data_IF_143138351564
#
_entry.id   IF_143138351564
#
_cell.length_a   1.000
_cell.length_b   1.000
_cell.length_c   1.000
_cell.angle_alpha   90.00
_cell.angle_beta   90.00
_cell.angle_gamma   90.00
#
_symmetry.space_group_name_H-M   'P 1'
#
loop_
_entity.id
_entity.type
_entity.pdbx_description
1 polymer ?
#
# COMPACT_ATOMS: atom_id res chain seq x y z
N UNK A 1 9.37 -6.16 8.96
CA UNK A 1 9.13 -5.93 7.63
C UNK A 1 8.06 -7.45 7.67
N UNK A 2 8.47 -8.26 7.98
CA UNK A 2 7.73 -9.99 7.81
C UNK A 2 6.60 -9.65 8.04
N UNK A 3 5.73 -9.02 9.21
CA UNK A 3 4.33 -8.85 9.76
C UNK A 3 3.48 -8.15 8.74
N UNK A 4 3.97 -7.67 7.89
CA UNK A 4 3.75 -6.48 6.53
C UNK A 4 3.75 -7.52 5.12
N UNK A 5 3.75 -8.45 4.81
CA UNK A 5 4.57 -9.21 3.59
C UNK A 5 3.18 -9.68 2.98
N UNK A 6 2.05 -10.47 3.75
CA UNK A 6 0.53 -10.32 3.06
C UNK A 6 0.07 -9.36 2.69
N UNK A 7 0.30 -8.04 3.37
CA UNK A 7 -0.37 -6.80 3.08
C UNK A 7 0.58 -6.06 1.88
N UNK A 8 1.85 -6.11 1.52
CA UNK A 8 2.39 -5.64 0.02
C UNK A 8 2.00 -6.80 -0.67
N UNK A 9 2.32 -7.92 -0.46
CA UNK A 9 1.75 -8.94 -1.85
C UNK A 9 0.63 -8.03 -2.32
N UNK A 10 -0.78 -8.35 -1.33
CA UNK A 10 -1.61 -7.89 -1.72
C UNK A 10 -2.03 -6.84 -2.30
N UNK A 11 -1.39 -5.48 -1.96
CA UNK A 11 -1.42 -4.68 -2.83
C UNK A 11 -0.45 -4.39 -4.07
N UNK A 12 0.44 -5.25 -4.01
CA UNK A 12 1.02 -5.54 -5.47
C UNK A 12 0.33 -6.40 -6.03
N UNK A 13 -0.47 -7.30 -5.76
CA UNK A 13 -1.82 -8.34 -6.90
C UNK A 13 -2.62 -6.82 -7.44
N UNK A 14 -3.43 -6.64 -6.19
CA UNK A 14 -4.46 -5.58 -6.31
C UNK A 14 -4.34 -4.00 -7.42
N UNK A 15 -3.08 -3.98 -7.91
CA UNK A 15 -2.66 -2.72 -9.11
C UNK A 15 -2.99 -3.32 -10.29
N UNK A 16 -3.28 -5.05 -10.28
CA UNK A 16 -3.43 -5.68 -11.73
C UNK A 16 -5.25 -6.18 -11.89
N UNK A 17 -5.13 -6.78 -10.56
CA UNK A 17 -6.54 -7.28 -10.13
C UNK A 17 -7.65 -6.71 -9.80
N UNK A 18 -8.85 -6.61 -9.95
CA UNK A 18 -9.84 -5.31 -9.77
C UNK A 18 -10.73 -6.25 -8.41
N UNK A 19 -10.50 -7.75 -8.47
CA UNK A 19 -11.27 -8.76 -7.17
C UNK A 19 -10.43 -8.41 -6.12
N UNK A 20 -8.95 -8.38 -6.18
CA UNK A 20 -8.26 -8.17 -4.96
C UNK A 20 -8.15 -6.78 -4.51
N UNK A 21 -8.28 -5.87 -5.24
CA UNK A 21 -8.04 -4.47 -5.14
C UNK A 21 -9.72 -4.32 -4.39
N UNK A 22 -10.68 -4.71 -4.34
CA UNK A 22 -11.85 -4.60 -3.57
C UNK A 22 -11.56 -5.95 -2.56
N UNK A 23 -11.13 -6.60 -2.56
CA UNK A 23 -11.52 -7.40 -1.18
C UNK A 23 -9.63 -6.47 -0.10
N UNK A 24 -8.40 -6.23 -1.07
CA UNK A 24 -8.06 -5.41 -0.03
C UNK A 24 -8.63 -3.88 0.71
N UNK A 25 -9.62 -3.67 -0.14
CA UNK A 25 -9.90 -2.10 -0.01
C UNK A 25 -10.61 -2.22 1.95
N UNK A 26 -11.92 -3.37 1.39
CA UNK A 26 -12.65 -3.62 2.67
C UNK A 26 -11.99 -4.59 3.83
N UNK A 27 -10.71 -4.56 3.55
CA UNK A 27 -9.53 -5.12 4.58
C UNK A 27 -8.70 -3.55 5.40
N UNK A 28 -8.67 -3.13 4.43
CA UNK A 28 -7.71 -1.69 4.65
C UNK A 28 -8.92 -0.56 5.73
N UNK A 29 -9.88 -0.96 5.20
CA UNK A 29 -11.10 -0.07 6.39
C UNK A 29 -10.78 -0.18 7.82
N UNK A 30 -10.68 -1.28 8.06
CA UNK A 30 -10.46 -1.66 9.65
C UNK A 30 -9.29 -1.16 10.23
N UNK A 31 -8.44 -0.88 9.29
CA UNK A 31 -7.25 -0.71 9.79
C UNK A 31 -7.14 1.02 10.20
N UNK A 32 -7.66 1.76 9.53
CA UNK A 32 -7.76 3.28 8.93
C UNK A 32 -8.35 3.59 10.99
N UNK A 33 -9.32 3.23 11.80
CA UNK A 33 -9.57 3.07 13.27
C UNK A 33 -8.60 2.58 14.18
N UNK A 34 -7.38 2.11 14.23
CA UNK A 34 -6.54 1.87 14.63
C UNK A 34 -5.20 2.69 14.30
N UNK A 35 -5.45 3.65 13.67
CA UNK A 35 -4.31 4.85 13.68
C UNK A 35 -3.52 4.52 12.38
N UNK A 36 -3.72 3.86 11.56
CA UNK A 36 -3.22 3.19 10.25
C UNK A 36 -3.57 4.34 9.17
N UNK A 37 -4.31 5.20 9.49
CA UNK A 37 -5.25 5.95 8.01
C UNK A 37 -3.99 6.55 7.03
N UNK A 38 -3.24 6.82 7.82
CA UNK A 38 -2.13 7.56 6.51
C UNK A 38 -1.31 6.44 5.39
N UNK A 39 -1.38 4.89 6.10
CA UNK A 39 -0.62 4.12 5.37
C UNK A 39 -1.76 3.63 4.07
N UNK A 40 -3.00 3.84 4.92
CA UNK A 40 -4.23 3.33 4.16
C UNK A 40 -4.21 4.75 2.88
N UNK A 41 -4.51 5.40 3.07
CA UNK A 41 -4.59 6.61 1.67
C UNK A 41 -3.39 6.53 1.01
N UNK A 42 -1.61 5.95 1.74
CA UNK A 42 -0.63 6.07 0.59
C UNK A 42 -1.31 4.95 0.02
N UNK A 43 -1.47 3.79 0.52
CA UNK A 43 -2.11 2.41 -0.72
C UNK A 43 -3.29 2.88 -1.46
N UNK A 44 -4.42 3.38 -1.04
CA UNK A 44 -5.28 3.66 -2.11
C UNK A 44 -4.68 4.87 -3.30
N UNK A 45 -3.66 5.73 -3.16
CA UNK A 45 -3.10 6.32 -3.67
C UNK A 45 -2.23 5.74 -4.81
N UNK A 46 -1.61 4.74 -4.17
CA UNK A 46 -0.84 3.67 -5.33
C UNK A 46 -1.59 2.84 -6.00
N UNK A 47 -3.07 2.53 -5.90
CA UNK A 47 -3.62 1.83 -6.65
C UNK A 47 -4.94 2.83 -7.57
N UNK A 48 -4.50 3.85 -7.93
CA UNK A 48 -5.29 5.29 -8.54
C UNK A 48 -3.88 5.65 -9.47
N UNK A 49 -2.51 4.84 -9.15
CA UNK A 49 -1.31 4.88 -10.09
C UNK A 49 -0.53 5.70 -9.69
N UNK A 50 -0.46 6.46 -8.59
CA UNK A 50 0.45 7.23 -7.91
C UNK A 50 1.71 6.80 -7.53
N UNK A 51 3.06 6.87 -7.78
CA UNK A 51 4.26 6.59 -7.83
C UNK A 51 5.34 7.17 -7.40
N UNK A 52 4.80 8.47 -7.28
CA UNK A 52 5.99 9.52 -6.81
C UNK A 52 6.03 9.29 -5.04
N UNK A 53 7.59 8.97 -4.68
CA UNK A 53 7.27 8.23 -3.38
C UNK A 53 7.83 9.45 -2.39
N UNK A 54 7.60 11.06 -2.76
CA UNK A 54 7.77 11.96 -1.88
C UNK A 54 6.26 12.19 -1.78
N UNK A 55 5.48 12.05 -2.68
CA UNK A 55 3.67 12.71 -2.24
C UNK A 55 2.93 11.34 -0.98
N UNK A 56 3.89 10.27 -1.71
CA UNK A 56 3.18 8.74 -1.08
C UNK A 56 3.80 8.77 0.19
N UNK A 57 4.99 9.06 0.71
CA UNK A 57 5.64 8.73 1.97
C UNK A 57 5.70 10.34 3.05
N UNK A 58 4.88 11.36 2.79
CA UNK A 58 5.16 13.02 3.11
C UNK A 58 4.43 12.33 4.88
N UNK A 59 3.03 12.31 4.81
CA UNK A 59 2.57 11.82 5.82
C UNK A 59 3.10 10.87 6.70
N UNK A 60 3.76 9.79 6.29
CA UNK A 60 4.29 8.71 6.73
C UNK A 60 5.28 8.89 7.57
N UNK A 61 5.26 7.75 8.94
CA UNK A 61 6.38 7.66 9.72
C UNK A 61 7.46 6.66 9.05
N UNK A 62 8.80 6.66 9.77
CA UNK A 62 9.74 5.55 8.94
C UNK A 62 8.98 4.21 8.85
N UNK A 63 8.52 3.60 9.56
CA UNK A 63 8.13 2.23 9.78
C UNK A 63 6.99 1.87 8.30
N UNK A 64 6.25 2.78 8.29
CA UNK A 64 4.44 2.64 7.16
C UNK A 64 5.59 3.50 5.78
N UNK A 65 6.64 3.85 5.66
CA UNK A 65 7.39 4.92 4.59
C UNK A 65 8.00 3.53 4.17
N UNK A 66 8.81 2.76 4.82
CA UNK A 66 9.12 1.42 4.17
C UNK A 66 8.46 0.47 3.32
N UNK A 67 6.68 0.32 4.25
CA UNK A 67 6.13 -0.55 3.72
C UNK A 67 5.88 0.01 2.04
N UNK A 68 5.28 1.22 2.04
CA UNK A 68 5.45 1.54 0.75
C UNK A 68 6.34 1.73 -0.02
N UNK A 69 7.95 2.06 0.24
CA UNK A 69 8.52 1.53 -0.51
C UNK A 69 8.67 -0.01 -0.67
N UNK A 70 8.65 -0.57 -0.35
CA UNK A 70 8.47 -1.94 -0.32
C UNK A 70 7.56 -2.56 -1.47
N UNK A 71 6.66 -2.15 -1.44
CA UNK A 71 5.52 -2.12 -2.60
C UNK A 71 6.10 -1.63 -3.65
N UNK A 72 6.14 -0.58 -3.91
CA UNK A 72 6.55 0.53 -5.11
C UNK A 72 7.68 -0.75 -5.81
N UNK A 73 8.51 -0.98 -4.92
CA UNK A 73 9.94 -1.77 -5.13
C UNK A 73 9.35 -2.98 -6.36
N UNK A 74 8.21 -3.79 -5.62
CA UNK A 74 7.64 -5.05 -6.15
C UNK A 74 6.84 -4.44 -7.60
N UNK A 75 5.83 -3.64 -7.95
CA UNK A 75 5.85 -3.05 -8.79
C UNK A 75 6.42 -3.18 -9.85
N UNK A 76 7.76 -2.02 -9.81
CA UNK A 76 8.75 -2.14 -10.75
C UNK A 76 9.31 -3.37 -11.12
N UNK A 77 10.04 -3.93 -10.26
CA UNK A 77 10.49 -5.29 -10.66
C UNK A 77 9.04 -6.78 -11.09
N UNK A 78 7.67 -6.24 -11.33
CA UNK A 78 6.91 -6.88 -12.08
C UNK A 78 6.84 -6.69 -13.63
N UNK A 79 7.58 -5.32 -14.13
CA UNK A 79 7.81 -4.94 -15.48
C UNK A 79 8.62 -5.40 -16.75
#
# INVERSE_FOLDING_TARGET
MQQFEPLIAMAVAAVDDAEVRQGLKSWLEKWVENGWGNLVVAIQHILDGERDKAILCESLSWQTAAIINAILRRIVGKI
#
